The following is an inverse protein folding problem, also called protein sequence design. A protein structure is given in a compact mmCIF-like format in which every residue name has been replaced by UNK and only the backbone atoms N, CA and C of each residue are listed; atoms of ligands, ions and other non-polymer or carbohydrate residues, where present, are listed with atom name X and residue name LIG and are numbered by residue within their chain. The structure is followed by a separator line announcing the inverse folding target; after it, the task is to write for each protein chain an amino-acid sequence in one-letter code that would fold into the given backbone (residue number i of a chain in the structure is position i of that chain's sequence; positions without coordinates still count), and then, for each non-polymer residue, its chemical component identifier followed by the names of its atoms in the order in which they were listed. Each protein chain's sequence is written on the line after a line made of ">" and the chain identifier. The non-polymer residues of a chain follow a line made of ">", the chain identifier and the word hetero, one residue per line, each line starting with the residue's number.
data_IF_926678389911
#
_entry.id   IF_926678389911
#
_cell.length_a   1.000
_cell.length_b   1.000
_cell.length_c   1.000
_cell.angle_alpha   90.00
_cell.angle_beta   90.00
_cell.angle_gamma   90.00
#
_symmetry.space_group_name_H-M   'P 1'
#
loop_
_entity.id
_entity.type
_entity.pdbx_description
1 polymer ?
#
# COMPACT_ATOMS: atom_id res chain seq x y z
N UNK A 1 -67.35 -12.08 36.50
CA UNK A 1 -68.11 -11.27 36.29
C UNK A 1 -66.63 -10.66 37.52
N UNK A 2 -66.08 -9.01 37.15
CA UNK A 2 -66.44 -7.80 36.19
C UNK A 2 -65.13 -7.93 35.61
N UNK A 3 -64.61 -7.11 34.16
CA UNK A 3 -64.60 -6.34 33.62
C UNK A 3 -63.24 -5.45 33.32
N UNK A 4 -63.16 -5.41 32.08
CA UNK A 4 -61.49 -5.28 31.44
C UNK A 4 -62.00 -3.36 31.33
N UNK A 5 -60.91 -2.15 31.91
CA UNK A 5 -60.89 -1.27 31.76
C UNK A 5 -60.17 -0.70 30.95
N UNK A 6 -60.65 0.01 29.62
CA UNK A 6 -59.81 0.21 28.51
C UNK A 6 -59.67 1.92 29.15
N UNK A 7 -58.66 2.33 29.28
CA UNK A 7 -57.64 4.05 29.37
C UNK A 7 -57.03 4.43 28.21
N UNK A 8 -57.96 4.32 27.13
CA UNK A 8 -57.27 6.02 26.11
C UNK A 8 -56.68 7.11 26.47
N UNK A 9 -55.43 7.75 27.02
CA UNK A 9 -55.24 8.90 27.13
C UNK A 9 -54.61 9.39 25.83
N UNK A 10 -55.47 9.62 25.06
CA UNK A 10 -55.37 10.88 24.29
C UNK A 10 -55.14 12.41 25.14
N UNK A 11 -54.16 12.76 24.78
CA UNK A 11 -53.76 13.99 25.26
C UNK A 11 -53.02 14.88 26.20
N UNK A 12 -51.45 13.96 26.26
CA UNK A 12 -50.61 15.16 26.95
C UNK A 12 -50.52 16.20 25.99
N UNK A 13 -50.63 17.11 26.03
CA UNK A 13 -50.60 18.84 25.29
C UNK A 13 -49.21 19.16 25.99
N UNK A 14 -47.92 19.81 25.06
CA UNK A 14 -46.93 20.74 25.14
C UNK A 14 -46.42 20.72 26.21
N UNK A 15 -45.81 20.07 26.17
CA UNK A 15 -44.52 20.01 27.14
C UNK A 15 -43.54 19.32 25.67
N UNK A 16 -42.52 19.17 25.23
CA UNK A 16 -41.34 20.06 25.25
C UNK A 16 -40.98 20.55 23.86
N UNK A 17 -40.89 21.98 23.62
CA UNK A 17 -40.74 23.04 22.27
C UNK A 17 -39.48 23.59 23.29
N UNK A 18 -38.33 22.37 23.76
CA UNK A 18 -36.94 22.84 23.96
C UNK A 18 -36.07 21.48 23.71
N UNK A 19 -36.24 20.91 22.52
CA UNK A 19 -35.00 20.72 22.21
C UNK A 19 -34.33 21.18 20.83
N UNK A 20 -34.26 22.38 20.78
CA UNK A 20 -33.97 23.32 20.10
C UNK A 20 -32.18 22.97 20.33
N UNK A 21 -31.67 23.11 19.15
CA UNK A 21 -30.46 23.04 19.12
C UNK A 21 -29.06 21.96 19.40
N UNK A 22 -29.13 21.06 18.69
CA UNK A 22 -28.16 20.15 18.80
C UNK A 22 -28.69 18.87 18.00
N UNK A 23 -28.04 18.96 16.08
CA UNK A 23 -26.76 19.24 16.41
C UNK A 23 -27.29 19.15 14.46
N UNK A 24 -27.14 20.44 13.67
CA UNK A 24 -26.68 20.20 12.38
C UNK A 24 -25.02 20.11 12.44
N UNK A 25 -24.51 19.46 12.50
CA UNK A 25 -23.01 19.24 11.66
C UNK A 25 -23.08 19.23 10.15
N UNK A 26 -23.89 19.85 9.71
CA UNK A 26 -23.26 20.24 8.41
C UNK A 26 -21.52 20.13 8.37
N UNK A 27 -20.55 19.24 8.44
CA UNK A 27 -19.25 19.74 8.05
C UNK A 27 -19.35 18.58 6.53
N UNK A 28 -19.81 19.41 5.52
CA UNK A 28 -19.58 18.49 4.08
C UNK A 28 -17.83 19.42 4.06
N UNK A 29 -17.41 18.34 4.35
CA UNK A 29 -15.80 18.62 3.97
C UNK A 29 -15.34 17.49 3.30
N UNK A 30 -15.87 17.47 1.63
CA UNK A 30 -15.67 16.60 0.51
C UNK A 30 -13.81 16.86 0.56
N UNK A 31 -13.50 15.88 1.39
CA UNK A 31 -11.94 15.58 0.99
C UNK A 31 -12.52 14.31 0.06
N UNK A 32 -12.56 14.12 -1.15
CA UNK A 32 -12.87 13.02 -1.84
C UNK A 32 -11.65 12.46 -2.26
N UNK A 33 -10.71 11.98 -1.19
CA UNK A 33 -9.82 10.89 -1.45
C UNK A 33 -10.87 9.51 -2.66
N UNK A 34 -11.51 10.08 -3.27
CA UNK A 34 -11.23 9.30 -4.63
C UNK A 34 -10.11 9.19 -5.49
N UNK A 35 -8.89 8.71 -4.93
CA UNK A 35 -8.06 7.84 -5.88
C UNK A 35 -7.80 6.10 -5.54
N UNK A 36 -8.78 5.65 -5.77
CA UNK A 36 -9.07 4.17 -6.35
C UNK A 36 -9.43 4.40 -7.97
N UNK A 37 -8.68 4.85 -8.78
CA UNK A 37 -8.55 4.58 -10.63
C UNK A 37 -8.31 5.53 -11.06
N UNK A 38 -6.73 5.59 -10.85
CA UNK A 38 -5.85 6.20 -11.87
C UNK A 38 -4.62 6.18 -12.03
N UNK A 39 -4.07 4.90 -13.28
CA UNK A 39 -2.88 4.54 -13.74
C UNK A 39 -1.56 3.82 -12.42
N UNK A 40 -2.10 2.19 -12.66
CA UNK A 40 -1.31 1.16 -12.04
C UNK A 40 -0.35 1.43 -12.76
N UNK A 41 0.53 2.30 -13.53
CA UNK A 41 1.57 2.58 -15.00
C UNK A 41 2.50 4.20 -14.46
N UNK A 42 2.13 4.78 -13.24
CA UNK A 42 3.12 5.61 -13.52
C UNK A 42 4.54 5.05 -12.83
N UNK A 43 5.24 5.52 -14.36
CA UNK A 43 7.05 4.55 -14.02
C UNK A 43 7.64 5.67 -12.76
N UNK A 44 7.29 6.12 -11.98
CA UNK A 44 7.60 6.96 -10.64
C UNK A 44 7.44 6.55 -9.55
N UNK A 45 6.01 6.40 -9.88
CA UNK A 45 5.59 5.22 -8.42
C UNK A 45 5.72 3.67 -8.34
N UNK A 46 6.04 2.95 -9.65
CA UNK A 46 6.51 1.56 -10.16
C UNK A 46 8.28 1.85 -9.30
N UNK A 47 9.16 2.47 -9.85
CA UNK A 47 10.51 2.94 -9.40
C UNK A 47 10.44 2.67 -8.04
N UNK A 48 9.84 3.57 -7.11
CA UNK A 48 9.39 4.03 -6.03
C UNK A 48 9.12 2.81 -4.65
N UNK A 49 8.24 2.00 -5.43
CA UNK A 49 7.72 0.72 -4.46
C UNK A 49 9.04 -0.33 -5.02
N UNK A 50 9.67 -0.64 -5.95
CA UNK A 50 11.00 -1.77 -6.37
C UNK A 50 12.29 -1.13 -5.20
N UNK A 51 12.29 0.04 -5.36
CA UNK A 51 13.17 0.75 -4.45
C UNK A 51 13.16 -0.10 -2.96
N UNK A 52 11.95 0.08 -2.50
CA UNK A 52 11.30 0.18 -1.01
C UNK A 52 11.37 -1.44 -1.02
N UNK A 53 11.11 -2.74 -1.90
CA UNK A 53 11.84 -3.88 -1.93
C UNK A 53 13.10 -4.15 -1.56
N UNK A 54 13.67 -3.28 -2.60
CA UNK A 54 15.34 -3.67 -2.18
C UNK A 54 15.79 -2.77 -1.04
N UNK A 55 15.34 -2.23 -0.34
CA UNK A 55 15.79 -1.41 0.88
C UNK A 55 15.30 -2.46 1.90
N UNK A 56 14.11 -3.37 1.99
CA UNK A 56 13.80 -3.81 3.18
C UNK A 56 14.15 -5.20 2.94
N UNK A 57 14.28 -6.22 1.48
CA UNK A 57 14.71 -6.98 1.51
C UNK A 57 16.03 -7.36 0.98
N UNK A 58 17.13 -6.82 0.44
CA UNK A 58 18.35 -6.75 -0.36
C UNK A 58 19.23 -6.16 0.64
N UNK A 59 18.91 -5.07 0.99
CA UNK A 59 20.16 -4.24 1.44
C UNK A 59 20.26 -4.16 3.08
N UNK A 60 19.31 -5.21 3.84
CA UNK A 60 19.57 -5.96 5.39
C UNK A 60 20.59 -6.77 5.38
N UNK A 61 20.79 -8.01 4.33
CA UNK A 61 22.29 -8.41 4.26
C UNK A 61 23.26 -7.63 3.42
N UNK A 62 22.88 -6.60 2.64
CA UNK A 62 24.09 -5.63 1.99
C UNK A 62 24.56 -4.58 2.81
N UNK A 63 24.16 -4.19 3.48
CA UNK A 63 24.69 -3.02 4.38
C UNK A 63 25.52 -3.83 5.39
N UNK A 64 25.33 -5.29 5.74
CA UNK A 64 26.34 -6.42 6.51
C UNK A 64 27.52 -6.88 5.80
N UNK A 65 26.96 -7.65 4.43
CA UNK A 65 28.33 -8.40 3.87
C UNK A 65 28.78 -8.57 2.42
N UNK A 66 27.93 -7.13 2.09
CA UNK A 66 28.30 -6.34 0.84
C UNK A 66 27.91 -5.03 0.27
N UNK A 67 28.61 -4.30 1.25
CA UNK A 67 28.07 -2.62 1.41
C UNK A 67 28.41 -1.93 0.13
N UNK A 68 28.99 -2.47 -0.82
CA UNK A 68 29.13 -1.68 -2.29
C UNK A 68 28.17 -2.38 -3.92
N UNK A 69 26.87 -3.34 -3.09
CA UNK A 69 26.10 -3.53 -3.52
C UNK A 69 24.69 -3.16 -2.33
N UNK A 70 24.85 -2.12 -1.99
CA UNK A 70 22.97 -1.40 -1.25
C UNK A 70 22.83 -0.52 -2.35
N UNK A 71 21.61 -0.68 -2.19
CA UNK A 71 20.60 -0.28 -3.26
C UNK A 71 20.02 1.17 -3.22
N UNK A 72 20.22 2.20 -3.77
CA UNK A 72 19.74 3.47 -3.52
C UNK A 72 19.13 4.14 -4.96
N UNK A 73 17.90 4.77 -4.55
CA UNK A 73 17.04 5.02 -5.97
C UNK A 73 17.99 5.78 -6.95
N UNK A 74 19.18 6.22 -6.49
CA UNK A 74 20.49 6.95 -7.86
C UNK A 74 21.32 5.71 -8.48
N UNK A 75 21.15 4.36 -8.18
CA UNK A 75 22.09 3.38 -8.42
C UNK A 75 21.33 2.00 -9.03
N UNK A 76 20.17 1.94 -8.43
CA UNK A 76 19.03 0.73 -9.01
C UNK A 76 19.19 0.62 -9.96
N UNK A 77 19.12 1.33 -11.28
CA UNK A 77 19.14 1.04 -12.37
C UNK A 77 20.10 0.62 -13.12
N UNK A 78 20.87 0.87 -12.61
CA UNK A 78 22.78 0.53 -12.77
C UNK A 78 22.83 -1.23 -12.78
N UNK A 79 22.20 -1.56 -11.62
CA UNK A 79 22.28 -2.94 -10.82
C UNK A 79 20.76 -3.96 -11.59
N UNK A 80 19.99 -3.41 -12.24
CA UNK A 80 18.85 -4.01 -13.05
C UNK A 80 19.32 -5.41 -13.15
N UNK A 81 20.19 -5.82 -13.87
CA UNK A 81 20.59 -7.02 -14.43
C UNK A 81 20.99 -7.94 -13.68
N UNK A 82 21.85 -7.81 -12.93
CA UNK A 82 22.45 -8.56 -11.64
C UNK A 82 21.42 -8.89 -10.60
N UNK A 83 20.02 -8.19 -10.48
CA UNK A 83 19.29 -8.00 -9.62
C UNK A 83 18.23 -9.23 -10.17
N UNK A 84 17.65 -8.86 -11.76
CA UNK A 84 17.04 -9.68 -12.48
C UNK A 84 17.59 -11.22 -12.76
N UNK A 85 19.16 -11.13 -12.85
CA UNK A 85 19.71 -12.62 -12.58
C UNK A 85 19.85 -13.53 -11.51
N UNK A 86 20.19 -12.65 -10.20
CA UNK A 86 20.41 -13.48 -8.62
C UNK A 86 19.09 -13.63 -8.67
N UNK A 87 17.99 -12.92 -8.22
CA UNK A 87 16.66 -12.68 -8.05
C UNK A 87 15.62 -14.03 -9.20
N UNK A 88 15.76 -14.02 -10.01
CA UNK A 88 14.74 -14.43 -10.43
C UNK A 88 15.17 -15.51 -11.62
N UNK A 89 16.46 -15.72 -12.05
CA UNK A 89 17.18 -16.70 -12.72
C UNK A 89 17.69 -17.63 -11.35
N UNK A 90 18.80 -17.40 -10.74
CA UNK A 90 19.74 -17.98 -10.32
C UNK A 90 18.98 -18.15 -8.92
N UNK A 91 17.90 -17.52 -8.48
CA UNK A 91 17.25 -17.90 -6.96
C UNK A 91 18.21 -18.07 -6.04
N UNK A 92 19.43 -17.11 -6.12
CA UNK A 92 20.27 -17.20 -4.78
C UNK A 92 20.03 -16.13 -3.93
N UNK A 93 19.09 -14.97 -4.60
CA UNK A 93 18.58 -13.83 -3.56
C UNK A 93 17.44 -13.73 -3.79
N UNK A 94 16.28 -13.35 -2.53
CA UNK A 94 16.85 -13.10 -1.19
C UNK A 94 17.70 -14.17 -0.31
N UNK A 95 18.51 -13.57 0.67
CA UNK A 95 19.01 -14.05 1.85
C UNK A 95 17.52 -15.38 2.62
N UNK A 96 17.95 -16.93 3.13
CA UNK A 96 16.70 -17.36 3.99
C UNK A 96 16.45 -15.70 5.49
N UNK A 97 15.36 -15.69 5.10
CA UNK A 97 14.55 -15.15 6.03
C UNK A 97 14.15 -13.48 5.83
N UNK A 98 14.74 -12.94 4.54
CA UNK A 98 14.19 -11.97 3.64
C UNK A 98 13.30 -12.22 2.57
N UNK A 99 12.72 -13.37 2.50
CA UNK A 99 12.13 -14.10 1.14
C UNK A 99 10.69 -12.99 0.51
N UNK A 100 10.84 -12.46 -0.42
CA UNK A 100 9.73 -11.90 -0.92
C UNK A 100 8.18 -12.46 -1.02
N UNK A 101 7.53 -11.55 -0.80
CA UNK A 101 6.30 -12.03 -0.76
C UNK A 101 6.00 -12.00 -2.63
N UNK A 102 4.47 -12.34 -3.07
CA UNK A 102 4.01 -12.55 -4.40
C UNK A 102 3.76 -11.01 -4.83
N UNK A 103 3.05 -10.13 -3.94
CA UNK A 103 3.20 -8.57 -4.41
C UNK A 103 4.70 -8.28 -4.18
N UNK A 104 5.41 -8.35 -3.80
CA UNK A 104 7.22 -8.00 -3.27
C UNK A 104 7.67 -8.30 -4.91
N UNK A 105 7.66 -9.80 -5.75
CA UNK A 105 8.13 -10.40 -6.24
C UNK A 105 7.29 -9.96 -7.63
N UNK A 106 6.21 -9.32 -7.70
CA UNK A 106 5.60 -9.09 -9.14
C UNK A 106 5.91 -7.98 -8.96
N UNK A 107 5.83 -6.35 -8.21
CA UNK A 107 6.72 -5.55 -7.89
C UNK A 107 7.65 -5.07 -8.48
N UNK A 108 8.79 -5.72 -7.93
CA UNK A 108 10.59 -5.67 -8.32
C UNK A 108 10.86 -6.26 -9.95
N UNK A 109 10.02 -7.74 -10.28
CA UNK A 109 10.14 -7.98 -11.91
C UNK A 109 9.20 -6.82 -12.61
N UNK A 110 7.84 -6.17 -12.32
CA UNK A 110 7.17 -5.75 -13.39
C UNK A 110 8.64 -4.35 -13.56
N UNK A 111 8.72 -3.55 -12.67
CA UNK A 111 10.12 -2.51 -12.48
C UNK A 111 11.14 -2.96 -13.16
N UNK A 112 11.90 -3.86 -12.91
CA UNK A 112 12.68 -4.79 -13.85
C UNK A 112 12.72 -5.01 -15.64
N UNK A 113 11.64 -5.32 -15.95
CA UNK A 113 10.55 -5.39 -17.24
C UNK A 113 10.70 -3.64 -18.01
N UNK A 114 10.74 -2.89 -17.10
CA UNK A 114 10.98 -1.70 -18.08
C UNK A 114 12.15 -0.67 -17.99
N UNK A 115 13.71 -1.67 -17.16
CA UNK A 115 14.72 -1.67 -17.37
C UNK A 115 15.24 -2.36 -18.85
N UNK A 116 16.06 -1.53 -19.90
CA UNK A 116 16.61 -2.12 -21.08
C UNK A 116 17.66 -3.01 -20.52
N UNK A 117 16.84 -4.25 -19.92
CA UNK A 117 17.95 -5.25 -19.61
C UNK A 117 18.55 -5.98 -20.85
N UNK A 118 20.14 -5.54 -20.38
CA UNK A 118 20.86 -6.09 -21.47
C UNK A 118 21.35 -7.41 -20.86
N UNK A 119 21.21 -8.73 -21.79
CA UNK A 119 21.44 -10.10 -21.45
C UNK A 119 23.07 -10.20 -21.68
N UNK A 120 24.00 -9.05 -21.49
CA UNK A 120 25.51 -9.34 -22.20
C UNK A 120 25.97 -8.82 -20.28
N UNK A 121 27.06 -9.00 -19.88
CA UNK A 121 27.47 -10.82 -19.82
C UNK A 121 28.18 -10.44 -18.52
N UNK A 122 29.27 -11.89 -18.51
CA UNK A 122 30.11 -11.69 -16.65
C UNK A 122 30.74 -11.18 -16.77
N UNK A 123 30.41 -10.09 -15.55
CA UNK A 123 31.70 -9.63 -14.22
C UNK A 123 31.46 -9.99 -12.77
#
# INVERSE_FOLDING_TARGET
>A
MMKKVKITWLSFLVFTCLTLMMQSFSSSSDDSFSEESKSQSDPVHLKKEALTVLETKCNVCHRKQNPFRVFKEKNMERFASKIHEQVFIKKRMPKAGQSLTDKESKTLKTWLLTQKINNYGND
#
